data_IF_420719997127
#
_entry.id   IF_420719997127
#
_cell.length_a   1.000
_cell.length_b   1.000
_cell.length_c   1.000
_cell.angle_alpha   90.00
_cell.angle_beta   90.00
_cell.angle_gamma   90.00
#
_symmetry.space_group_name_H-M   'P 1'
#
loop_
_entity.id
_entity.type
_entity.pdbx_description
1 polymer ?
#
# COMPACT_ATOMS: atom_id res chain seq x y z
N UNK A 1 7.45 -1.99 -17.75
CA UNK A 1 6.47 -3.11 -17.57
C UNK A 1 4.97 -3.44 -17.47
N UNK A 2 4.95 -4.08 -18.56
CA UNK A 2 3.92 -4.52 -19.41
C UNK A 2 2.90 -4.63 -19.31
N UNK A 3 2.48 -4.81 -17.10
CA UNK A 3 0.79 -4.74 -16.75
C UNK A 3 0.70 -3.27 -16.36
N UNK A 4 1.97 -2.07 -16.32
CA UNK A 4 1.31 -0.89 -15.87
C UNK A 4 1.13 -0.49 -17.13
N UNK A 5 1.58 -0.74 -18.29
CA UNK A 5 0.58 0.36 -19.65
C UNK A 5 -0.95 -0.20 -19.73
N UNK A 6 -1.31 -1.02 -19.48
CA UNK A 6 -2.50 -1.37 -19.56
C UNK A 6 -3.88 -1.05 -18.19
N UNK A 7 -2.67 0.39 -17.40
CA UNK A 7 -3.75 1.12 -16.41
C UNK A 7 -3.81 2.21 -16.71
N UNK A 8 -5.13 2.77 -16.64
CA UNK A 8 -5.19 4.07 -16.30
C UNK A 8 -3.86 5.10 -15.76
N UNK A 9 -3.89 6.20 -15.86
CA UNK A 9 -2.59 7.23 -15.22
C UNK A 9 -3.44 7.49 -14.35
N UNK A 10 -2.22 7.78 -12.82
CA UNK A 10 -2.17 7.86 -11.76
C UNK A 10 -3.04 6.79 -10.86
N UNK A 11 -3.39 5.56 -11.65
CA UNK A 11 -3.90 4.68 -10.89
C UNK A 11 -3.84 3.55 -10.53
N UNK A 12 -1.85 3.61 -10.33
CA UNK A 12 -1.51 2.25 -9.42
C UNK A 12 -0.51 3.24 -8.12
N UNK A 13 -0.77 1.71 -7.36
CA UNK A 13 -0.12 2.31 -6.14
C UNK A 13 1.16 1.49 -6.05
N UNK A 14 1.90 1.59 -6.55
CA UNK A 14 3.48 0.72 -6.08
C UNK A 14 3.71 0.58 -4.59
N UNK A 15 3.67 -0.58 -3.69
CA UNK A 15 3.92 -0.74 -2.46
C UNK A 15 5.40 -1.60 -2.51
N UNK A 16 6.91 -0.95 -1.40
CA UNK A 16 7.51 -1.57 -1.31
C UNK A 16 8.33 -0.82 -0.06
N UNK A 17 8.86 -1.98 0.60
CA UNK A 17 9.12 -2.06 2.42
C UNK A 17 10.76 -1.67 2.06
N UNK A 18 11.65 -1.84 1.12
CA UNK A 18 13.23 -1.54 0.98
C UNK A 18 13.53 -2.95 1.16
N UNK A 19 14.49 -3.04 1.65
CA UNK A 19 15.71 -4.73 1.89
C UNK A 19 15.71 -4.80 2.94
N UNK A 20 15.78 -4.40 4.04
CA UNK A 20 16.18 -4.48 5.54
C UNK A 20 15.15 -4.74 6.28
N UNK A 21 13.86 -4.21 5.81
CA UNK A 21 13.03 -4.62 6.84
C UNK A 21 11.87 -5.46 6.43
N UNK A 22 11.68 -6.43 7.31
CA UNK A 22 10.54 -7.48 7.33
C UNK A 22 9.54 -6.91 7.85
N UNK A 23 7.52 -6.81 7.47
CA UNK A 23 6.64 -6.33 8.22
C UNK A 23 6.77 -7.67 8.77
N UNK A 24 5.52 -7.38 9.85
CA UNK A 24 4.85 -8.06 11.13
C UNK A 24 3.81 -8.96 10.01
N UNK A 25 3.58 -10.27 10.68
CA UNK A 25 2.22 -10.92 9.67
C UNK A 25 0.95 -10.24 9.64
N UNK A 26 0.79 -9.59 11.03
CA UNK A 26 -0.57 -8.80 11.35
C UNK A 26 -0.18 -7.36 10.19
N UNK A 27 0.99 -7.06 10.37
CA UNK A 27 1.47 -5.78 9.01
C UNK A 27 0.62 -6.23 7.99
N UNK A 28 1.13 -7.09 7.62
CA UNK A 28 1.53 -7.55 5.93
C UNK A 28 -0.51 -8.04 6.13
N UNK A 29 -1.23 -8.30 6.72
CA UNK A 29 -2.74 -8.66 6.11
C UNK A 29 -3.34 -7.77 6.59
N UNK A 30 -3.42 -6.88 7.33
CA UNK A 30 -4.22 -5.18 7.17
C UNK A 30 -3.32 -4.47 5.84
N UNK A 31 -2.16 -4.49 5.17
CA UNK A 31 -2.20 -3.72 4.25
C UNK A 31 -2.61 -5.09 2.83
N UNK A 32 -2.53 -6.01 3.07
CA UNK A 32 -3.03 -6.87 2.30
C UNK A 32 -4.78 -6.32 1.67
N UNK A 33 -5.52 -6.72 3.32
CA UNK A 33 -7.07 -6.27 3.47
C UNK A 33 -6.97 -4.42 2.94
N UNK A 34 -6.27 -3.96 3.26
CA UNK A 34 -6.47 -2.11 2.83
C UNK A 34 -6.29 -1.63 1.35
N UNK A 35 -5.48 -2.96 0.73
CA UNK A 35 -5.06 -2.68 -0.80
C UNK A 35 -6.67 -3.49 -1.70
N UNK A 36 -6.97 -4.51 -0.53
CA UNK A 36 -8.01 -5.54 -1.78
C UNK A 36 -9.54 -4.29 -1.63
N UNK A 37 -9.61 -3.56 -0.57
CA UNK A 37 -11.16 -2.84 -0.24
C UNK A 37 -10.80 -1.54 -1.21
N UNK A 38 -9.61 -0.80 -1.26
CA UNK A 38 -9.23 0.33 -1.96
C UNK A 38 -9.61 -0.52 -3.15
N UNK A 39 -10.15 0.61 -3.90
CA UNK A 39 -10.70 0.85 -5.67
C UNK A 39 -9.54 0.95 -6.29
N UNK A 40 -7.90 0.76 -5.62
CA UNK A 40 -6.87 1.51 -6.69
C UNK A 40 -6.03 -0.17 -7.27
N UNK A 41 -5.66 0.06 -8.36
CA UNK A 41 -5.00 -0.90 -8.34
C UNK A 41 -3.62 -1.06 -8.16
N UNK A 42 -2.80 -2.02 -7.44
CA UNK A 42 -1.47 -2.13 -6.75
C UNK A 42 -0.17 -2.80 -7.45
N UNK A 43 1.04 -2.27 -7.31
CA UNK A 43 1.77 -3.31 -7.73
C UNK A 43 2.81 -3.36 -6.29
N UNK A 44 2.95 -4.50 -5.72
CA UNK A 44 3.57 -5.31 -4.10
C UNK A 44 4.89 -6.12 -4.52
N UNK A 45 6.07 -5.55 -4.22
CA UNK A 45 7.16 -6.33 -4.13
C UNK A 45 7.13 -7.02 -2.74
N UNK A 46 6.86 -8.05 -2.71
CA UNK A 46 7.23 -9.13 -1.77
C UNK A 46 8.57 -10.06 -1.75
N UNK A 47 9.52 -10.13 -0.87
CA UNK A 47 10.86 -11.02 -0.73
C UNK A 47 10.27 -12.46 -0.45
N UNK A 48 11.00 -13.19 -1.06
CA UNK A 48 10.93 -14.53 -0.87
C UNK A 48 10.91 -15.01 0.69
N UNK A 49 11.67 -14.19 1.83
CA UNK A 49 11.70 -14.12 2.71
C UNK A 49 10.44 -14.02 3.48
N UNK A 50 9.16 -13.03 2.84
CA UNK A 50 8.19 -12.66 3.62
C UNK A 50 6.75 -13.31 2.94
N UNK A 51 7.14 -14.07 1.45
CA UNK A 51 6.40 -15.09 0.97
C UNK A 51 5.31 -15.86 2.06
N UNK A 52 6.06 -16.55 2.77
CA UNK A 52 5.52 -17.46 3.66
C UNK A 52 4.00 -16.49 4.52
N UNK A 53 4.22 -15.19 4.72
CA UNK A 53 3.13 -14.05 5.58
C UNK A 53 1.92 -13.63 4.65
N UNK A 54 2.38 -13.99 3.04
CA UNK A 54 0.73 -13.88 2.57
C UNK A 54 -0.15 -14.83 2.50
N UNK A 55 -1.31 -14.53 2.73
CA UNK A 55 -2.09 -15.90 2.55
C UNK A 55 -2.39 -16.14 1.14
N UNK A 56 -2.75 -17.08 1.04
CA UNK A 56 -2.72 -17.65 -0.26
C UNK A 56 -3.92 -17.41 -1.03
N UNK A 57 -5.02 -16.70 -0.52
CA UNK A 57 -6.53 -15.91 -0.75
C UNK A 57 -6.16 -14.47 -1.05
N UNK A 58 -4.84 -13.83 -0.94
CA UNK A 58 -4.48 -12.76 -1.35
C UNK A 58 -4.01 -12.97 -2.70
N UNK A 59 -3.18 -13.70 -3.11
CA UNK A 59 -2.27 -14.12 -4.41
C UNK A 59 -3.61 -14.12 -5.42
N UNK A 60 -4.76 -15.06 -5.24
CA UNK A 60 -5.91 -15.45 -6.00
C UNK A 60 -6.83 -14.37 -5.98
N UNK A 61 -7.15 -13.76 -5.09
CA UNK A 61 -8.24 -12.02 -5.10
C UNK A 61 -7.54 -11.07 -5.59
N UNK A 62 -6.43 -10.97 -5.33
CA UNK A 62 -5.64 -9.78 -6.18
C UNK A 62 -5.03 -9.78 -7.39
N UNK A 63 -5.48 -10.65 -8.37
CA UNK A 63 -5.14 -10.99 -9.17
C UNK A 63 -5.83 -10.49 -10.27
N UNK A 64 -6.85 -9.55 -10.67
CA UNK A 64 -7.53 -8.95 -10.88
C UNK A 64 -7.22 -7.37 -11.04
N UNK A 65 -6.80 -6.98 -9.97
CA UNK A 65 -6.19 -4.94 -9.64
C UNK A 65 -4.63 -5.17 -9.23
N UNK A 66 -3.95 -6.21 -8.69
CA UNK A 66 -2.84 -6.27 -7.99
C UNK A 66 -2.10 -7.48 -9.01
N UNK A 67 -0.62 -6.70 -8.99
CA UNK A 67 0.59 -7.69 -9.54
C UNK A 67 1.76 -7.82 -8.17
N UNK A 68 1.96 -9.34 -7.95
CA UNK A 68 3.16 -9.42 -6.25
C UNK A 68 3.85 -9.71 -7.31
N UNK A 69 4.96 -9.18 -7.38
CA UNK A 69 6.62 -9.84 -7.79
C UNK A 69 7.32 -9.47 -6.62
N UNK A 70 8.49 -10.52 -6.90
CA UNK A 70 9.69 -11.07 -5.68
C UNK A 70 10.58 -9.89 -6.04
N UNK A 71 10.66 -9.05 -7.03
CA UNK A 71 11.77 -7.66 -7.79
C UNK A 71 10.85 -6.76 -8.39
N UNK A 72 11.42 -5.33 -8.77
CA UNK A 72 10.82 -4.48 -9.79
C UNK A 72 12.16 -3.91 -9.75
N UNK A 73 12.20 -3.13 -11.07
CA UNK A 73 13.14 -1.20 -11.08
C UNK A 73 12.41 -0.36 -10.89
N UNK A 74 12.42 -0.11 -9.05
CA UNK A 74 11.42 0.90 -8.99
C UNK A 74 11.37 1.87 -9.06
N UNK A 75 12.88 2.23 -9.72
CA UNK A 75 13.01 3.91 -10.49
C UNK A 75 12.20 3.68 -12.16
N UNK A 76 11.92 2.61 -12.58
CA UNK A 76 11.14 3.00 -13.88
C UNK A 76 9.55 2.34 -13.49
N UNK A 77 9.42 1.98 -11.89
CA UNK A 77 7.77 1.97 -11.87
C UNK A 77 7.35 3.34 -11.39
N UNK A 78 8.37 3.98 -10.64
CA UNK A 78 7.84 5.01 -10.24
C UNK A 78 7.44 6.31 -11.45
N UNK A 79 8.70 6.09 -12.32
CA UNK A 79 8.51 6.78 -13.56
C UNK A 79 7.29 6.54 -13.91
N UNK A 80 6.59 6.11 -14.05
CA UNK A 80 5.38 5.39 -15.00
C UNK A 80 4.12 6.50 -15.01
N UNK A 81 3.56 6.32 -15.47
CA UNK A 81 2.51 7.35 -15.90
C UNK A 81 1.74 6.89 -14.74
N UNK A 82 1.46 5.69 -14.66
CA UNK A 82 0.32 4.54 -14.30
C UNK A 82 -0.18 5.03 -13.05
N UNK A 83 1.47 5.34 -12.04
CA UNK A 83 1.55 5.51 -10.62
C UNK A 83 1.03 6.68 -10.28
N UNK A 84 0.00 6.56 -9.00
CA UNK A 84 -0.59 7.84 -8.62
C UNK A 84 0.06 8.49 -7.19
N UNK A 85 0.18 7.31 -6.27
CA UNK A 85 1.05 7.39 -5.29
C UNK A 85 2.26 6.12 -4.90
N UNK A 86 3.16 6.22 -4.38
CA UNK A 86 3.99 6.05 -3.70
C UNK A 86 3.45 4.76 -1.85
N UNK A 87 3.49 3.86 -1.49
CA UNK A 87 3.21 3.60 0.16
C UNK A 87 4.82 2.55 0.43
N UNK A 88 5.38 3.47 1.17
CA UNK A 88 6.61 3.42 1.45
C UNK A 88 7.08 3.33 2.82
N UNK A 89 8.11 2.83 3.55
CA UNK A 89 8.85 2.61 4.55
C UNK A 89 9.79 4.08 4.82
N UNK A 90 9.64 4.56 3.91
CA UNK A 90 10.29 5.98 3.88
C UNK A 90 11.49 5.89 4.14
N UNK A 91 12.73 5.04 3.37
CA UNK A 91 13.91 4.40 3.12
C UNK A 91 14.17 6.14 2.48
N UNK A 92 15.86 6.10 2.89
CA UNK A 92 16.18 7.68 2.20
C UNK A 92 15.91 7.28 0.77
N UNK A 93 17.13 6.28 -0.33
CA UNK A 93 16.81 5.99 -1.24
C UNK A 93 15.38 6.12 -2.53
N UNK A 94 14.53 5.19 -1.67
CA UNK A 94 13.08 5.31 -2.02
C UNK A 94 12.44 6.32 -2.06
N UNK A 95 12.64 7.21 -0.99
CA UNK A 95 11.90 8.95 -0.86
C UNK A 95 12.62 9.63 -2.37
N UNK A 96 14.16 9.58 -2.25
CA UNK A 96 14.90 10.38 -3.01
C UNK A 96 14.23 10.06 -4.54
N UNK A 97 13.88 8.54 -4.76
CA UNK A 97 13.14 8.07 -5.91
C UNK A 97 12.18 9.61 -6.13
N UNK A 98 11.06 8.62 -5.49
CA UNK A 98 9.85 9.24 -5.54
C UNK A 98 9.87 10.46 -5.10
N UNK A 99 10.99 11.39 -5.08
CA UNK A 99 10.89 13.06 -4.88
C UNK A 99 11.22 13.55 -5.96
N UNK A 100 12.13 12.96 -6.54
CA UNK A 100 12.95 13.56 -8.09
C UNK A 100 11.83 13.63 -8.60
N UNK A 101 11.17 12.55 -8.77
CA UNK A 101 10.02 12.02 -10.18
C UNK A 101 8.32 12.64 -9.73
N UNK A 102 8.45 13.20 -8.77
CA UNK A 102 7.10 14.18 -8.13
C UNK A 102 6.22 13.26 -7.64
N UNK A 103 5.91 11.84 -7.39
CA UNK A 103 5.57 10.91 -6.93
C UNK A 103 4.85 11.04 -5.51
N UNK A 104 3.80 11.00 -4.86
CA UNK A 104 3.23 11.34 -3.74
C UNK A 104 3.56 10.12 -2.91
N UNK A 105 3.67 10.64 -1.86
CA UNK A 105 4.32 9.32 -0.56
C UNK A 105 3.33 9.27 -0.02
N UNK A 106 2.82 7.57 0.56
CA UNK A 106 2.07 7.03 2.01
C UNK A 106 3.20 6.45 2.62
N UNK A 107 3.30 7.80 4.10
CA UNK A 107 4.68 7.16 5.25
C UNK A 107 4.42 6.05 5.71
N UNK A 108 4.99 4.57 5.85
CA UNK A 108 4.82 3.95 6.56
C UNK A 108 5.82 3.30 7.52
N UNK A 109 6.62 4.41 8.01
CA UNK A 109 8.09 3.67 8.72
C UNK A 109 8.20 2.65 9.55
N UNK A 110 8.87 2.22 9.90
CA UNK A 110 9.28 1.20 11.05
C UNK A 110 9.98 1.26 11.91
N UNK A 111 11.42 1.75 11.73
CA UNK A 111 12.22 1.85 12.31
C UNK A 111 13.94 3.02 11.80
N UNK A 112 14.56 3.17 12.82
CA UNK A 112 15.92 4.02 12.35
C UNK A 112 15.67 5.22 12.09
N UNK A 113 15.73 6.18 10.93
CA UNK A 113 15.90 7.58 10.35
C UNK A 113 14.48 7.51 9.69
N UNK A 114 13.45 5.81 9.62
CA UNK A 114 12.28 6.53 8.82
C UNK A 114 11.57 6.93 9.15
N UNK A 115 11.46 6.94 10.22
CA UNK A 115 10.67 8.01 10.90
C UNK A 115 10.70 9.77 11.01
N UNK A 116 12.04 10.01 10.81
CA UNK A 116 12.03 11.23 10.57
C UNK A 116 12.37 11.97 9.41
N UNK A 117 12.51 10.63 8.10
CA UNK A 117 12.39 10.80 6.70
C UNK A 117 10.91 11.26 6.90
N UNK A 118 9.85 9.90 7.24
CA UNK A 118 8.14 10.41 7.08
C UNK A 118 7.81 11.83 7.80
N UNK A 119 8.54 12.41 8.77
CA UNK A 119 8.14 13.50 8.87
C UNK A 119 8.75 14.97 8.04
N UNK A 120 10.00 14.62 7.66
CA UNK A 120 10.46 15.47 5.97
C UNK A 120 9.14 15.01 4.76
N UNK A 121 9.30 14.11 4.73
CA UNK A 121 7.97 13.71 3.77
C UNK A 121 6.58 14.88 3.97
N UNK A 122 5.99 14.45 5.14
CA UNK A 122 4.62 15.17 5.44
C UNK A 122 4.61 16.27 5.81
N UNK A 123 5.77 17.14 6.97
CA UNK A 123 5.45 18.37 7.63
C UNK A 123 6.25 19.22 6.91
N UNK A 124 7.67 18.89 5.67
CA UNK A 124 8.36 19.87 5.67
C UNK A 124 8.31 19.83 3.91
N UNK A 125 8.37 18.65 3.60
CA UNK A 125 8.03 18.64 1.88
C UNK A 125 6.80 18.66 1.32
N UNK A 126 5.90 18.26 2.21
CA UNK A 126 4.73 18.11 2.12
C UNK A 126 3.75 17.55 0.92
N UNK A 127 5.18 16.29 0.41
CA UNK A 127 4.77 15.48 -0.71
C UNK A 127 3.96 14.31 -0.12
N UNK A 128 3.40 13.45 1.03
CA UNK A 128 2.78 12.98 1.23
C UNK A 128 2.15 13.18 2.35
N UNK A 129 1.45 12.19 2.87
CA UNK A 129 0.69 11.39 4.01
C UNK A 129 1.26 10.53 4.76
N UNK A 130 1.23 10.34 6.28
CA UNK A 130 1.84 9.28 7.56
C UNK A 130 0.51 8.32 7.59
N UNK A 131 0.53 7.02 7.31
CA UNK A 131 0.03 5.97 7.96
C UNK A 131 -0.59 6.30 9.37
N UNK A 132 -1.63 6.27 9.68
CA UNK A 132 -2.43 6.31 10.90
C UNK A 132 -2.07 4.67 11.67
N UNK A 133 -1.56 4.71 12.89
CA UNK A 133 -1.70 3.45 13.94
C UNK A 133 -2.61 3.63 14.35
N UNK A 134 -3.03 2.28 14.64
CA UNK A 134 -4.54 2.13 15.45
C UNK A 134 -3.89 1.78 17.02
N UNK A 135 -4.48 1.99 17.84
CA UNK A 135 -4.05 2.47 19.26
C UNK A 135 -4.41 0.96 19.91
N UNK A 136 -4.96 0.38 19.59
CA UNK A 136 -5.32 -0.91 19.88
C UNK A 136 -7.15 -1.42 20.15
N UNK A 137 -7.89 -0.37 20.08
CA UNK A 137 -9.15 -0.26 20.47
C UNK A 137 -10.11 -0.59 19.64
N UNK A 138 -9.78 -0.76 18.48
CA UNK A 138 -10.92 -0.76 17.42
C UNK A 138 -10.90 -1.77 16.94
N UNK A 139 -10.35 -3.36 17.51
CA UNK A 139 -10.24 -4.55 16.50
C UNK A 139 -11.31 -5.23 16.42
N UNK A 140 -12.75 -4.96 17.22
CA UNK A 140 -13.76 -5.79 17.49
C UNK A 140 -14.87 -4.87 16.43
N UNK A 141 -14.65 -3.56 16.43
CA UNK A 141 -15.47 -3.37 15.31
C UNK A 141 -15.84 -3.45 13.89
N UNK A 142 -14.39 -4.00 13.35
CA UNK A 142 -13.90 -4.17 12.08
C UNK A 142 -14.35 -5.62 11.80
N UNK A 143 -14.38 -6.61 13.00
CA UNK A 143 -15.08 -7.79 12.67
C UNK A 143 -16.19 -8.14 13.22
N UNK A 144 -16.90 -7.17 13.71
CA UNK A 144 -18.75 -7.26 13.92
C UNK A 144 -19.37 -7.02 12.31
N UNK A 145 -18.82 -6.20 11.42
CA UNK A 145 -19.35 -6.04 10.04
C UNK A 145 -19.56 -7.17 9.62
N UNK A 146 -18.85 -8.35 9.50
CA UNK A 146 -18.74 -9.75 9.33
C UNK A 146 -19.64 -10.65 9.14
N UNK A 147 -20.97 -10.54 10.30
CA UNK A 147 -21.51 -11.49 10.47
C UNK A 147 -22.88 -10.49 10.32
N UNK A 148 -23.96 -10.71 8.85
CA UNK A 148 -25.16 -10.18 8.71
C UNK A 148 -25.69 -9.66 7.40
N UNK A 149 -25.32 -10.34 6.57
CA UNK A 149 -26.59 -10.31 5.53
C UNK A 149 -27.79 -10.62 5.69
N UNK A 150 -28.50 -9.57 5.60
CA UNK A 150 -30.35 -9.63 6.26
C UNK A 150 -31.27 -8.68 4.89
N UNK A 151 -31.80 -9.21 4.10
CA UNK A 151 -32.61 -7.99 3.31
C UNK A 151 -33.56 -7.31 4.06
N UNK A 152 -34.06 -6.23 3.45
CA UNK A 152 -35.08 -6.05 3.29
C UNK A 152 -35.35 -4.07 3.66
N UNK A 153 -35.77 -3.47 2.17
CA UNK A 153 -37.05 -2.59 2.37
C UNK A 153 -36.21 -1.28 2.10
N UNK A 154 -37.33 -0.97 0.51
CA UNK A 154 -37.85 0.63 -0.12
C UNK A 154 -37.50 1.63 1.26
N UNK A 155 -36.80 2.82 1.27
CA UNK A 155 -37.63 4.25 1.34
C UNK A 155 -37.18 5.24 0.43
N UNK A 156 -37.51 5.95 -0.20
CA UNK A 156 -37.34 7.46 -1.27
C UNK A 156 -36.51 8.39 -0.14
N UNK A 157 -36.55 9.37 -0.81
CA UNK A 157 -35.91 10.94 -0.01
C UNK A 157 -34.94 11.20 0.61
N UNK A 158 -34.13 11.93 0.40
CA UNK A 158 -34.12 13.25 -0.18
C UNK A 158 -32.68 13.70 -0.80
#
# INVERSE_FOLDING_TARGET
MNWLNDRPKGSVVPVSFGSLVDLKAEQMEELAWGLKTSDCYFLRVVRASEESKLSKDFAEESSAKGLVVRWCSQLEVLAHEAVGCFVTLCGWNSSLEALSLGVLMVAMPQRTDQSTNAKYITDVWNMGVKAAVDAGNNRELHKRNIGGGGRGGDQKKC
#
